data_IF_694039943662
#
_entry.id   IF_694039943662
#
_cell.length_a   1.000
_cell.length_b   1.000
_cell.length_c   1.000
_cell.angle_alpha   90.00
_cell.angle_beta   90.00
_cell.angle_gamma   90.00
#
_symmetry.space_group_name_H-M   'P 1'
#
loop_
_entity.id
_entity.type
_entity.pdbx_description
1 polymer ?
#
# COMPACT_ATOMS: atom_id res chain seq x y z
N UNK A 1 -8.88 10.53 -11.24
CA UNK A 1 -9.87 10.62 -9.81
C UNK A 1 -10.46 12.50 -9.33
N UNK A 2 -10.23 13.25 -10.30
CA UNK A 2 -10.78 14.33 -10.94
C UNK A 2 -12.56 14.40 -10.66
N UNK A 3 -13.46 14.16 -10.92
CA UNK A 3 -14.82 13.59 -11.02
C UNK A 3 -15.88 12.86 -9.84
N UNK A 4 -15.27 12.53 -9.03
CA UNK A 4 -15.71 12.01 -8.00
C UNK A 4 -16.23 13.24 -6.52
N UNK A 5 -16.68 12.90 -6.21
CA UNK A 5 -17.25 13.59 -4.83
C UNK A 5 -17.52 12.35 -3.40
N UNK A 6 -17.59 12.81 -2.21
CA UNK A 6 -17.73 11.75 -1.70
C UNK A 6 -18.19 12.61 0.13
N UNK A 7 -18.30 11.14 1.04
CA UNK A 7 -18.54 11.66 2.37
C UNK A 7 -17.98 10.47 2.87
N UNK A 8 -17.34 10.91 4.13
CA UNK A 8 -16.35 10.37 4.73
C UNK A 8 -16.50 10.61 6.73
N UNK A 9 -16.73 9.16 7.21
CA UNK A 9 -16.87 9.22 8.92
C UNK A 9 -16.25 9.53 9.55
N UNK A 10 -15.38 10.40 9.95
CA UNK A 10 -14.88 10.66 11.23
C UNK A 10 -15.04 9.61 12.62
N UNK A 11 -13.90 9.27 13.68
CA UNK A 11 -12.30 9.32 12.85
C UNK A 11 -12.12 8.08 11.45
N UNK A 12 -10.55 8.69 11.27
CA UNK A 12 -10.22 7.87 10.19
C UNK A 12 -9.40 6.69 10.49
N UNK A 13 -10.56 5.12 10.47
CA UNK A 13 -10.43 4.24 10.47
C UNK A 13 -9.79 3.04 9.31
N UNK A 14 -10.61 3.17 8.86
CA UNK A 14 -10.09 2.63 7.44
C UNK A 14 -11.19 1.55 7.26
N UNK A 15 -12.17 1.78 7.57
CA UNK A 15 -13.25 1.40 7.47
C UNK A 15 -14.15 1.93 6.18
N UNK A 16 -14.45 0.80 4.88
CA UNK A 16 -14.61 0.72 3.92
C UNK A 16 -16.67 0.94 4.02
N UNK A 17 -17.39 0.91 4.82
CA UNK A 17 -18.37 1.46 5.53
C UNK A 17 -18.35 2.65 5.75
N UNK A 18 -17.46 3.30 6.34
CA UNK A 18 -17.57 4.41 6.55
C UNK A 18 -17.24 5.77 5.44
N UNK A 19 -16.78 5.37 4.30
CA UNK A 19 -16.69 6.17 3.06
C UNK A 19 -17.95 5.72 1.81
N UNK A 20 -18.51 6.69 1.17
CA UNK A 20 -18.95 6.62 0.04
C UNK A 20 -18.50 7.52 -0.87
N UNK A 21 -18.28 6.99 -2.05
CA UNK A 21 -18.30 7.66 -3.17
C UNK A 21 -19.05 7.93 -4.59
N UNK A 22 -19.40 8.78 -5.12
CA UNK A 22 -20.16 8.81 -6.72
C UNK A 22 -19.31 9.71 -7.61
N UNK A 23 -20.07 9.15 -8.69
CA UNK A 23 -18.85 10.01 -9.69
C UNK A 23 -20.19 11.32 -9.95
N UNK A 24 -19.64 12.72 -10.03
CA UNK A 24 -20.53 13.67 -9.57
C UNK A 24 -20.91 14.16 -10.78
N UNK A 25 -19.56 14.48 -11.92
CA UNK A 25 -19.33 15.10 -13.16
C UNK A 25 -19.34 14.13 -14.23
N UNK A 26 -19.65 14.29 -15.73
CA UNK A 26 -18.87 13.43 -16.86
C UNK A 26 -17.46 14.03 -16.48
N UNK A 27 -17.34 15.31 -16.99
CA UNK A 27 -15.88 16.09 -16.54
C UNK A 27 -15.41 16.11 -15.03
N UNK A 28 -14.69 17.37 -14.86
CA UNK A 28 -13.69 17.16 -13.77
C UNK A 28 -14.46 18.10 -12.73
N UNK A 29 -14.28 18.34 -11.74
CA UNK A 29 -14.85 19.08 -10.59
C UNK A 29 -13.92 19.80 -10.46
N UNK A 30 -14.45 21.30 -10.64
CA UNK A 30 -13.62 22.52 -10.72
C UNK A 30 -13.76 23.00 -9.20
N UNK A 31 -14.79 23.00 -8.52
CA UNK A 31 -15.24 23.59 -7.56
C UNK A 31 -16.20 22.60 -6.82
N UNK A 32 -16.37 22.82 -5.27
CA UNK A 32 -17.23 22.31 -4.35
C UNK A 32 -17.62 23.34 -3.30
N UNK A 33 -18.86 22.92 -2.94
CA UNK A 33 -19.23 23.91 -1.45
C UNK A 33 -20.58 23.35 -0.31
N UNK A 34 -20.07 23.07 0.27
CA UNK A 34 -21.28 22.58 1.58
C UNK A 34 -22.45 23.53 1.97
N UNK A 35 -23.18 22.88 2.11
CA UNK A 35 -24.26 24.10 3.14
C UNK A 35 -23.78 23.60 4.91
N UNK A 36 -23.85 25.47 5.44
CA UNK A 36 -23.51 25.38 6.68
C UNK A 36 -23.62 24.82 7.47
N UNK A 37 -25.05 24.01 7.01
CA UNK A 37 -25.71 23.26 8.17
C UNK A 37 -25.21 21.42 7.45
N UNK A 38 -24.61 21.07 6.21
CA UNK A 38 -23.95 20.01 5.94
C UNK A 38 -24.87 18.92 5.20
N UNK A 39 -26.25 19.36 5.32
CA UNK A 39 -27.17 18.83 4.67
C UNK A 39 -27.19 19.16 2.55
N UNK A 40 -26.48 19.94 2.40
CA UNK A 40 -26.25 20.10 0.70
C UNK A 40 -24.95 20.13 0.63
N UNK A 41 -24.65 19.82 -0.62
CA UNK A 41 -23.12 19.92 -1.32
C UNK A 41 -23.92 20.50 -2.76
N UNK A 42 -22.69 21.43 -2.95
CA UNK A 42 -23.29 22.00 -4.60
C UNK A 42 -21.64 21.60 -5.14
N UNK A 43 -21.60 21.23 -6.44
CA UNK A 43 -20.28 20.77 -7.00
C UNK A 43 -20.72 21.80 -8.54
N UNK A 44 -19.78 21.75 -9.05
CA UNK A 44 -19.62 22.63 -10.14
C UNK A 44 -18.76 21.74 -11.54
N UNK A 45 -19.14 21.20 -12.28
CA UNK A 45 -18.04 20.78 -13.59
C UNK A 45 -17.69 21.63 -14.36
N UNK A 46 -16.59 21.67 -14.63
CA UNK A 46 -15.48 22.69 -15.32
C UNK A 46 -15.90 22.22 -16.86
N UNK A 47 -15.81 20.74 -17.75
CA UNK A 47 -15.92 20.36 -19.09
C UNK A 47 -17.12 20.23 -19.27
N UNK A 48 -17.73 19.63 -18.40
CA UNK A 48 -19.48 19.37 -19.14
C UNK A 48 -20.70 20.86 -18.81
N UNK A 49 -19.98 22.06 -18.13
CA UNK A 49 -20.62 22.73 -17.86
C UNK A 49 -21.66 22.65 -16.70
N UNK A 50 -21.75 22.12 -16.03
CA UNK A 50 -23.18 21.59 -15.30
C UNK A 50 -22.78 21.99 -13.62
N UNK A 51 -23.96 22.23 -13.34
CA UNK A 51 -23.73 22.64 -11.33
C UNK A 51 -25.13 21.59 -10.90
N UNK A 52 -24.23 20.94 -9.96
CA UNK A 52 -25.01 19.99 -9.26
C UNK A 52 -25.26 20.43 -7.83
N UNK A 53 -26.54 20.32 -7.39
CA UNK A 53 -26.67 20.27 -5.43
C UNK A 53 -27.44 18.89 -5.16
N UNK A 54 -26.46 18.35 -4.29
CA UNK A 54 -26.35 17.26 -3.72
C UNK A 54 -27.12 17.18 -2.24
N UNK A 55 -28.51 16.04 -1.96
CA UNK A 55 -28.91 16.33 -0.46
C UNK A 55 -27.34 15.10 0.16
N UNK A 56 -27.14 15.90 1.42
CA UNK A 56 -26.44 14.74 1.94
C UNK A 56 -27.06 14.17 3.09
N UNK A 57 -26.99 12.72 3.17
CA UNK A 57 -28.20 11.60 4.30
C UNK A 57 -26.86 11.15 4.64
N UNK A 58 -26.39 11.73 6.23
CA UNK A 58 -25.48 11.41 7.63
C UNK A 58 -25.98 9.41 7.25
N UNK A 59 -27.42 9.12 7.18
CA UNK A 59 -28.35 8.44 7.98
C UNK A 59 -27.78 7.08 6.92
N UNK A 60 -27.21 7.39 5.82
CA UNK A 60 -27.29 6.33 5.08
C UNK A 60 -26.16 5.98 4.73
N UNK A 61 -25.06 6.05 5.62
CA UNK A 61 -23.50 5.50 5.80
C UNK A 61 -23.76 5.20 7.44
N UNK A 62 -24.32 5.79 7.94
CA UNK A 62 -24.91 5.12 9.54
C UNK A 62 -25.34 4.03 9.09
N UNK A 63 -26.30 3.63 8.59
CA UNK A 63 -26.94 2.26 7.86
C UNK A 63 -25.64 0.99 6.91
N UNK A 64 -25.18 2.09 6.31
CA UNK A 64 -24.20 1.17 6.17
C UNK A 64 -22.88 0.40 7.11
N UNK A 65 -22.61 1.65 7.81
CA UNK A 65 -21.62 0.75 8.39
C UNK A 65 -22.57 -0.02 10.01
N UNK A 66 -23.74 -0.41 9.94
CA UNK A 66 -24.81 -1.31 10.75
C UNK A 66 -24.91 -2.32 10.11
N UNK A 67 -24.58 -2.21 8.40
CA UNK A 67 -24.62 -3.67 7.39
C UNK A 67 -23.79 -4.25 7.49
N UNK A 68 -22.34 -3.26 7.77
CA UNK A 68 -20.97 -4.11 7.52
C UNK A 68 -20.97 -4.99 8.36
N UNK A 69 -21.82 -5.38 9.32
CA UNK A 69 -21.28 -6.19 10.56
C UNK A 69 -19.66 -6.21 11.20
N UNK A 70 -19.86 -6.99 11.77
CA UNK A 70 -18.53 -7.21 12.91
C UNK A 70 -17.44 -6.24 12.61
N UNK A 71 -16.43 -5.46 13.39
CA UNK A 71 -15.88 -4.77 13.43
C UNK A 71 -14.69 -5.05 12.49
N UNK A 72 -14.30 -6.57 11.90
CA UNK A 72 -13.27 -7.06 11.15
C UNK A 72 -13.72 -7.41 9.63
N UNK A 73 -15.20 -7.80 9.29
CA UNK A 73 -15.33 -8.28 8.05
C UNK A 73 -15.45 -7.11 7.31
N UNK A 74 -15.57 -5.88 7.58
CA UNK A 74 -15.03 -5.04 5.77
C UNK A 74 -13.60 -4.86 5.64
N UNK A 75 -12.45 -5.05 6.76
CA UNK A 75 -11.56 -5.41 6.57
C UNK A 75 -11.28 -6.40 5.35
N UNK A 76 -11.81 -7.59 6.22
CA UNK A 76 -11.55 -8.49 5.60
C UNK A 76 -12.15 -9.13 4.01
N UNK A 77 -13.15 -7.90 3.35
CA UNK A 77 -13.86 -8.41 2.24
C UNK A 77 -12.48 -7.12 1.11
N UNK A 78 -11.19 -6.53 1.68
CA UNK A 78 -10.33 -5.30 1.09
C UNK A 78 -9.54 -6.46 0.92
N UNK A 79 -9.04 -7.64 1.17
CA UNK A 79 -8.33 -8.49 0.82
C UNK A 79 -8.46 -9.22 -0.15
N UNK A 80 -7.04 -9.71 -0.76
CA UNK A 80 -7.45 -10.33 -2.08
C UNK A 80 -7.96 -11.85 -1.66
N UNK A 81 -9.19 -12.26 -2.21
CA UNK A 81 -10.05 -13.39 -1.90
C UNK A 81 -10.64 -13.61 -0.73
N UNK A 82 -10.72 -12.36 -0.17
CA UNK A 82 -11.59 -12.70 0.91
C UNK A 82 -11.59 -13.37 2.62
N UNK A 83 -12.24 -13.07 3.47
CA UNK A 83 -12.35 -13.95 4.24
C UNK A 83 -12.06 -15.75 3.93
N UNK A 84 -12.07 -16.44 2.82
CA UNK A 84 -11.66 -17.58 2.50
C UNK A 84 -10.84 -17.65 1.90
N UNK A 85 -9.98 -16.67 1.83
CA UNK A 85 -8.99 -16.39 0.34
C UNK A 85 -7.73 -17.55 0.68
N UNK A 86 -6.65 -17.74 -0.14
CA UNK A 86 -5.54 -18.37 0.44
C UNK A 86 -4.82 -17.03 1.06
N UNK A 87 -4.46 -15.89 0.86
CA UNK A 87 -4.33 -14.79 0.94
C UNK A 87 -4.42 -14.75 3.08
N UNK A 88 -5.68 -14.85 3.14
CA UNK A 88 -5.65 -14.70 4.62
C UNK A 88 -5.25 -16.16 5.20
N UNK A 89 -5.28 -17.09 4.89
CA UNK A 89 -4.83 -17.96 5.79
C UNK A 89 -3.31 -18.29 5.18
N UNK A 90 -2.41 -17.01 4.73
CA UNK A 90 -1.30 -17.05 4.44
C UNK A 90 -0.84 -15.98 5.47
N UNK A 91 -1.61 -14.57 5.72
CA UNK A 91 -1.70 -13.84 6.98
C UNK A 91 -1.41 -14.36 8.30
N UNK A 92 -2.82 -15.73 8.22
CA UNK A 92 -2.81 -16.29 9.53
C UNK A 92 -1.61 -16.82 10.01
N UNK A 93 -1.10 -17.90 9.00
CA UNK A 93 0.15 -18.53 9.18
C UNK A 93 1.36 -17.63 9.48
N UNK A 94 1.64 -16.84 8.85
CA UNK A 94 2.90 -15.81 9.40
C UNK A 94 2.28 -15.11 10.92
N UNK A 95 1.28 -14.65 10.96
CA UNK A 95 1.14 -14.72 12.90
C UNK A 95 1.46 -15.34 13.60
N UNK A 96 0.75 -16.08 13.05
CA UNK A 96 1.49 -17.68 14.10
C UNK A 96 2.98 -18.19 14.05
N UNK A 97 3.29 -17.94 13.08
CA UNK A 97 5.10 -17.93 12.82
C UNK A 97 5.65 -16.68 13.96
N UNK A 98 5.36 -15.55 13.42
CA UNK A 98 6.03 -14.70 14.41
C UNK A 98 5.94 -14.99 15.89
N UNK A 99 4.20 -15.31 16.64
CA UNK A 99 3.98 -15.58 17.79
C UNK A 99 5.45 -17.02 17.77
N UNK A 100 5.80 -17.91 17.51
CA UNK A 100 6.40 -18.84 17.75
C UNK A 100 7.82 -18.83 17.73
N UNK A 101 8.23 -17.54 17.02
CA UNK A 101 9.58 -16.85 17.02
C UNK A 101 9.83 -16.05 17.98
N UNK A 102 8.95 -15.17 18.07
CA UNK A 102 9.29 -14.59 19.38
C UNK A 102 9.37 -15.02 21.09
N UNK A 103 9.18 -16.18 20.59
CA UNK A 103 9.97 -17.25 21.87
C UNK A 103 11.11 -17.99 21.75
N UNK A 104 11.61 -17.53 21.19
CA UNK A 104 12.90 -18.06 21.16
C UNK A 104 12.84 -19.38 19.72
N UNK A 105 13.74 -19.26 19.18
CA UNK A 105 13.83 -20.70 17.94
C UNK A 105 14.48 -21.63 18.60
N UNK A 106 15.09 -21.57 19.81
CA UNK A 106 16.54 -22.78 19.76
C UNK A 106 15.70 -22.60 21.60
N UNK A 107 14.63 -22.68 21.58
CA UNK A 107 13.57 -23.48 23.07
C UNK A 107 13.28 -25.10 23.00
N UNK A 108 13.24 -25.49 24.23
CA UNK A 108 13.08 -26.63 24.61
C UNK A 108 11.24 -26.48 25.45
N UNK A 109 10.98 -25.70 25.80
CA UNK A 109 9.73 -25.03 26.68
C UNK A 109 8.69 -25.18 25.49
N UNK A 110 7.82 -25.49 25.96
CA UNK A 110 6.22 -25.60 25.75
C UNK A 110 5.88 -24.38 24.76
N UNK A 111 5.78 -24.18 23.63
CA UNK A 111 5.46 -22.93 23.13
C UNK A 111 3.60 -22.52 23.52
N UNK A 112 3.56 -21.19 23.48
CA UNK A 112 2.28 -21.02 23.78
C UNK A 112 1.66 -20.21 22.53
N UNK A 113 0.45 -20.42 22.81
CA UNK A 113 -0.28 -19.63 21.52
C UNK A 113 -1.23 -18.75 22.45
N UNK A 114 -0.30 -17.31 22.78
CA UNK A 114 -1.28 -16.31 23.83
C UNK A 114 -2.44 -15.45 22.65
N UNK A 115 -2.20 -15.59 21.52
CA UNK A 115 -3.48 -14.92 20.85
C UNK A 115 -2.81 -13.62 20.58
N UNK A 116 -1.89 -13.01 20.45
CA UNK A 116 -0.67 -11.54 20.10
C UNK A 116 0.54 -12.30 19.66
N UNK A 117 1.06 -10.85 19.18
CA UNK A 117 2.44 -10.56 18.32
C UNK A 117 2.89 -9.03 19.11
N UNK A 118 4.06 -9.32 19.54
CA UNK A 118 4.66 -8.39 20.00
C UNK A 118 4.54 -7.35 19.01
N UNK A 119 4.35 -6.04 19.06
CA UNK A 119 3.98 -4.68 18.12
C UNK A 119 5.47 -5.36 17.07
N UNK A 120 7.18 -5.00 17.63
CA UNK A 120 8.40 -4.76 17.14
C UNK A 120 8.50 -6.37 16.28
N UNK A 121 7.21 -6.97 16.20
CA UNK A 121 6.96 -7.72 15.20
C UNK A 121 6.80 -7.47 13.87
N UNK A 122 5.46 -6.39 13.57
CA UNK A 122 4.66 -5.90 13.05
C UNK A 122 5.49 -5.59 11.72
N UNK A 123 6.05 -5.12 12.10
CA UNK A 123 6.97 -4.73 10.38
C UNK A 123 7.52 -5.62 9.87
N UNK A 124 7.99 -6.76 10.16
CA UNK A 124 8.71 -8.13 9.67
C UNK A 124 7.37 -8.93 9.25
N UNK A 125 5.66 -8.91 9.76
CA UNK A 125 5.04 -9.10 9.21
C UNK A 125 4.70 -8.74 8.00
N UNK A 126 4.72 -7.45 7.84
CA UNK A 126 4.40 -6.43 6.79
C UNK A 126 5.15 -6.71 5.72
N UNK A 127 6.55 -6.42 5.39
CA UNK A 127 7.45 -7.38 5.01
C UNK A 127 7.32 -8.73 3.86
N UNK A 128 7.00 -9.79 5.23
CA UNK A 128 6.34 -11.16 5.36
C UNK A 128 5.31 -11.46 4.07
N UNK A 129 4.12 -10.43 4.31
CA UNK A 129 3.14 -10.13 3.36
C UNK A 129 3.31 -9.35 1.95
N UNK A 130 4.55 -9.23 1.53
CA UNK A 130 4.98 -7.83 0.47
C UNK A 130 4.66 -6.83 0.76
N UNK A 131 4.38 -6.33 1.91
CA UNK A 131 4.51 -4.77 1.88
C UNK A 131 6.21 -4.48 2.31
N UNK A 132 6.50 -3.41 1.72
CA UNK A 132 8.12 -3.20 2.73
C UNK A 132 7.31 -1.46 3.15
N UNK A 133 6.93 -1.05 4.40
CA UNK A 133 6.61 0.38 4.49
C UNK A 133 7.93 0.72 4.65
N UNK A 134 8.07 2.58 4.62
CA UNK A 134 9.58 3.08 4.93
C UNK A 134 9.93 3.07 6.57
N UNK A 135 11.20 3.16 6.91
CA UNK A 135 11.39 3.63 8.60
C UNK A 135 10.66 4.65 9.06
N UNK A 136 10.58 5.77 8.32
CA UNK A 136 9.45 6.68 8.74
C UNK A 136 7.89 6.34 8.83
N UNK A 137 7.25 5.05 7.83
CA UNK A 137 5.97 5.19 8.11
C UNK A 137 5.98 3.42 9.67
N UNK A 138 7.21 3.01 9.52
CA UNK A 138 7.25 1.97 10.67
C UNK A 138 7.41 2.58 12.17
N UNK A 139 8.22 3.93 12.28
CA UNK A 139 8.40 4.54 13.93
C UNK A 139 6.64 5.20 14.05
N UNK A 140 5.69 5.56 12.98
CA UNK A 140 4.66 5.76 12.92
C UNK A 140 3.29 4.72 13.28
N UNK A 141 3.89 3.88 12.79
CA UNK A 141 3.20 2.73 12.91
C UNK A 141 3.03 2.23 14.24
N UNK A 142 4.13 1.89 14.58
CA UNK A 142 5.16 1.24 16.12
C UNK A 142 3.71 2.33 16.95
N UNK A 143 4.07 3.89 16.92
CA UNK A 143 3.49 4.53 18.19
C UNK A 143 2.39 4.55 18.10
N UNK A 144 1.16 4.52 16.81
CA UNK A 144 0.08 4.16 16.70
C UNK A 144 -0.51 2.72 17.66
N UNK A 145 0.36 1.79 17.33
CA UNK A 145 0.01 0.78 17.50
C UNK A 145 0.42 0.52 19.52
N UNK A 146 1.22 1.05 20.19
CA UNK A 146 1.81 1.70 21.06
C UNK A 146 0.69 2.13 21.74
N UNK A 147 -0.07 3.37 21.47
CA UNK A 147 -1.09 3.91 21.90
C UNK A 147 -2.59 2.99 21.94
N UNK A 148 -2.90 2.76 20.83
CA UNK A 148 -4.22 1.60 20.66
C UNK A 148 -4.26 0.67 21.42
N UNK A 149 -2.77 -0.34 20.88
CA UNK A 149 -2.95 -1.99 21.71
C UNK A 149 -1.41 -2.09 22.81
N UNK A 150 -1.45 -1.54 23.76
CA UNK A 150 -0.49 -1.59 24.49
C UNK A 150 -0.42 -3.18 24.63
N UNK A 151 -0.82 -4.10 24.49
CA UNK A 151 -0.84 -5.30 24.84
C UNK A 151 -0.43 -6.25 24.25
N UNK A 152 -0.01 -5.43 23.01
CA UNK A 152 0.20 -6.52 21.91
C UNK A 152 -0.86 -6.56 20.60
N UNK A 153 -0.65 -6.65 19.09
CA UNK A 153 -1.48 -6.92 18.33
C UNK A 153 -1.97 -8.17 18.06
N UNK A 154 -3.42 -8.15 18.01
CA UNK A 154 -3.97 -9.84 17.85
C UNK A 154 -4.35 -9.37 16.31
N UNK A 155 -4.67 -10.92 15.65
CA UNK A 155 -5.31 -10.92 14.36
C UNK A 155 -6.24 -10.06 13.77
N UNK A 156 -6.84 -9.64 14.03
CA UNK A 156 -7.86 -8.65 13.45
C UNK A 156 -6.82 -7.15 13.90
N UNK A 157 -6.19 -6.85 14.67
CA UNK A 157 -5.40 -5.83 14.74
C UNK A 157 -4.75 -5.66 13.59
N UNK A 158 -3.93 -6.43 13.13
CA UNK A 158 -2.82 -6.98 12.06
C UNK A 158 -3.56 -6.83 10.65
N UNK A 159 -4.35 -7.16 10.56
CA UNK A 159 -5.07 -6.88 9.36
C UNK A 159 -5.50 -6.00 9.00
N UNK A 160 -6.24 -5.25 9.81
CA UNK A 160 -6.44 -3.71 10.01
C UNK A 160 -5.56 -2.91 9.81
N UNK A 161 -4.34 -2.89 10.45
CA UNK A 161 -3.02 -2.10 10.06
C UNK A 161 -2.97 -2.22 8.48
N UNK A 162 -2.66 -3.49 7.79
CA UNK A 162 -2.17 -4.58 6.86
C UNK A 162 -2.84 -3.53 5.59
N UNK A 163 -4.38 -3.83 6.17
CA UNK A 163 -5.42 -3.02 4.68
C UNK A 163 -5.04 -1.65 4.64
N UNK A 164 -4.80 -0.92 6.24
CA UNK A 164 -4.63 0.57 6.11
C UNK A 164 -3.78 1.05 5.60
N UNK A 165 -2.47 0.65 5.90
CA UNK A 165 -1.23 0.97 5.59
C UNK A 165 -0.42 0.64 4.23
N UNK A 166 -0.77 -0.55 3.45
CA UNK A 166 -0.70 -1.49 2.27
C UNK A 166 -1.37 -0.33 1.14
N UNK A 167 -0.04 0.27 0.30
CA UNK A 167 -1.01 1.13 -0.77
C UNK A 167 -2.01 0.16 -1.52
N UNK A 168 -2.76 0.85 -2.30
CA UNK A 168 -4.28 0.47 -2.63
C UNK A 168 -3.94 -0.24 -4.06
N UNK A 169 -2.67 0.12 -4.86
CA UNK A 169 -2.22 -0.26 -6.38
C UNK A 169 -0.51 -0.25 -5.92
N UNK A 170 0.08 -1.71 -6.48
CA UNK A 170 1.36 -1.73 -6.34
C UNK A 170 2.13 -0.83 -6.73
N UNK A 171 3.48 -1.37 -6.95
CA UNK A 171 4.50 -0.27 -8.23
C UNK A 171 4.47 -0.87 -9.44
N UNK A 172 3.89 -0.10 -9.89
CA UNK A 172 3.94 -0.38 -11.74
C UNK A 172 5.11 -0.34 -12.34
N UNK A 173 5.39 -1.03 -13.65
CA UNK A 173 6.33 -0.15 -14.67
C UNK A 173 6.50 1.15 -15.15
N UNK A 174 5.45 1.51 -15.44
CA UNK A 174 5.38 3.11 -15.12
C UNK A 174 5.33 3.57 -14.63
N UNK A 175 4.96 3.86 -13.13
CA UNK A 175 5.75 4.21 -11.82
C UNK A 175 7.44 4.27 -11.67
N UNK A 176 8.13 3.11 -12.12
CA UNK A 176 10.02 2.66 -12.24
C UNK A 176 9.77 3.95 -13.66
N UNK A 177 9.28 4.15 -14.31
CA UNK A 177 9.40 4.95 -15.42
C UNK A 177 9.70 6.39 -15.07
N UNK A 178 8.49 6.70 -14.51
CA UNK A 178 8.63 7.71 -14.03
C UNK A 178 9.39 8.64 -12.89
N UNK A 179 9.32 7.58 -12.15
CA UNK A 179 10.44 7.70 -11.50
C UNK A 179 12.25 7.99 -11.93
N UNK A 180 12.25 7.26 -13.02
CA UNK A 180 13.45 7.48 -13.79
C UNK A 180 13.49 8.89 -14.63
N UNK A 181 12.62 9.47 -15.08
CA UNK A 181 12.31 10.75 -15.69
C UNK A 181 12.50 11.85 -14.94
N UNK A 182 12.04 11.46 -13.29
CA UNK A 182 12.47 12.69 -12.49
C UNK A 182 13.91 12.89 -11.88
N UNK A 183 14.84 11.44 -11.70
CA UNK A 183 16.16 11.33 -11.66
C UNK A 183 16.92 11.34 -12.09
N UNK A 184 16.59 10.60 -13.53
CA UNK A 184 17.70 11.27 -14.82
C UNK A 184 17.59 12.74 -15.45
N UNK A 185 19.09 13.30 -15.10
CA UNK A 185 19.76 14.65 -15.30
C UNK A 185 19.56 14.63 -16.92
N UNK A 186 19.19 13.79 -17.77
CA UNK A 186 19.51 13.37 -18.82
C UNK A 186 18.01 13.12 -19.41
N UNK A 187 17.47 14.14 -20.62
CA UNK A 187 16.24 14.30 -21.07
C UNK A 187 15.88 13.02 -22.20
N UNK A 188 16.37 11.92 -21.83
CA UNK A 188 16.33 10.48 -22.30
C UNK A 188 15.90 9.33 -21.24
N UNK A 189 16.04 9.75 -20.01
CA UNK A 189 15.07 8.70 -18.99
C UNK A 189 16.78 7.71 -18.16
N UNK A 190 17.95 8.12 -19.01
CA UNK A 190 18.74 6.59 -18.58
C UNK A 190 19.40 7.05 -17.58
N UNK A 191 19.99 6.45 -16.42
CA UNK A 191 20.52 7.16 -15.98
C UNK A 191 21.94 5.97 -15.87
N UNK A 192 22.85 6.63 -14.97
CA UNK A 192 24.06 5.98 -14.56
C UNK A 192 23.81 5.38 -13.45
N UNK A 193 24.61 4.10 -13.11
CA UNK A 193 24.22 3.22 -11.85
C UNK A 193 25.11 3.88 -10.51
N UNK A 194 26.00 4.90 -10.91
CA UNK A 194 26.82 5.64 -10.13
C UNK A 194 26.33 6.66 -9.89
N UNK A 195 24.97 7.40 -10.67
CA UNK A 195 24.03 8.31 -10.75
C UNK A 195 22.79 8.16 -9.52
N UNK A 196 22.75 6.60 -9.90
CA UNK A 196 21.73 5.90 -9.35
C UNK A 196 22.15 5.54 -7.16
N UNK A 197 23.32 5.50 -7.21
CA UNK A 197 23.79 4.79 -6.34
C UNK A 197 23.40 6.26 -5.78
N UNK A 198 24.42 7.39 -6.01
CA UNK A 198 24.26 8.81 -5.40
C UNK A 198 23.20 9.15 -4.53
N UNK A 199 22.07 9.20 -5.45
CA UNK A 199 20.48 9.68 -5.28
C UNK A 199 19.93 8.73 -4.21
N UNK A 200 20.41 7.45 -4.21
CA UNK A 200 19.86 6.93 -3.19
C UNK A 200 20.41 6.92 -1.64
N UNK A 201 21.77 7.37 -1.88
CA UNK A 201 22.65 7.67 -0.79
C UNK A 201 22.09 9.19 0.07
N UNK A 202 21.66 9.95 -0.96
CA UNK A 202 21.78 11.34 -0.57
C UNK A 202 20.36 11.80 -0.50
N UNK A 203 19.15 11.03 -1.01
CA UNK A 203 17.85 11.53 -1.64
C UNK A 203 16.58 10.38 -0.47
N UNK A 204 16.28 10.76 0.58
CA UNK A 204 14.68 9.62 1.02
C UNK A 204 15.37 9.06 2.25
N UNK A 205 15.20 7.52 2.15
CA UNK A 205 15.81 6.89 3.30
C UNK A 205 17.25 6.70 3.06
N UNK A 206 18.52 6.90 3.54
CA UNK A 206 19.86 7.23 3.54
C UNK A 206 20.52 5.89 3.42
N UNK A 207 20.80 5.02 2.16
CA UNK A 207 21.05 3.84 2.06
C UNK A 207 22.80 3.97 2.15
N UNK A 208 23.50 3.27 3.48
CA UNK A 208 24.89 2.87 2.93
C UNK A 208 25.64 2.60 1.71
N UNK A 209 26.79 2.55 1.46
CA UNK A 209 27.14 1.84 -0.18
C UNK A 209 27.31 0.74 0.31
N UNK A 210 27.52 -0.24 1.17
CA UNK A 210 27.79 -1.58 1.49
C UNK A 210 26.12 -2.09 1.80
N UNK A 211 24.99 -1.38 1.75
CA UNK A 211 24.19 -1.94 1.61
C UNK A 211 23.52 -1.72 0.32
N UNK A 212 23.53 -0.92 -0.47
CA UNK A 212 23.12 -0.86 -1.99
C UNK A 212 24.19 -1.56 -2.43
N UNK A 213 25.19 -1.93 -2.68
CA UNK A 213 25.63 -2.77 -3.70
C UNK A 213 25.29 -4.27 -2.98
N UNK A 214 25.20 -4.89 -1.62
CA UNK A 214 24.21 -6.08 -0.95
C UNK A 214 22.95 -5.86 -1.63
N UNK A 215 22.19 -4.82 -1.74
CA UNK A 215 21.25 -4.80 -2.66
C UNK A 215 21.02 -5.65 -3.69
N UNK A 216 22.13 -4.80 -4.69
CA UNK A 216 21.86 -5.11 -6.13
C UNK A 216 23.17 -7.10 -6.40
N UNK A 217 23.75 -6.87 -5.53
CA UNK A 217 23.75 -8.18 -5.34
C UNK A 217 23.05 -9.56 -5.24
N UNK A 218 22.14 -9.29 -4.30
CA UNK A 218 20.81 -10.21 -4.20
C UNK A 218 19.97 -9.98 -5.14
N UNK A 219 19.63 -8.77 -6.20
CA UNK A 219 18.62 -8.73 -6.99
C UNK A 219 19.12 -9.83 -8.73
N UNK A 220 20.75 -9.38 -8.55
CA UNK A 220 21.50 -9.57 -10.02
C UNK A 220 21.80 -10.98 -9.84
N UNK A 221 21.80 -11.44 -8.54
CA UNK A 221 22.51 -12.69 -8.43
C UNK A 221 24.07 -12.90 -8.85
N UNK A 222 25.13 -13.77 -8.07
CA UNK A 222 26.20 -14.32 -8.49
C UNK A 222 27.16 -13.97 -9.71
N UNK A 223 25.89 -14.57 -10.62
CA UNK A 223 26.49 -14.81 -12.33
C UNK A 223 26.56 -12.77 -12.84
N UNK A 224 24.92 -12.49 -12.80
CA UNK A 224 25.10 -10.80 -12.87
C UNK A 224 25.22 -9.54 -12.52
N UNK A 225 26.04 -9.94 -11.34
CA UNK A 225 27.06 -8.93 -10.94
C UNK A 225 28.27 -8.44 -11.34
N UNK A 226 28.47 -9.53 -12.35
CA UNK A 226 29.29 -9.02 -12.83
C UNK A 226 28.69 -8.14 -14.52
N UNK A 227 27.70 -8.16 -14.36
CA UNK A 227 27.26 -7.92 -15.93
C UNK A 227 26.86 -6.21 -16.21
N UNK A 228 26.32 -5.67 -14.57
CA UNK A 228 25.80 -4.38 -14.07
C UNK A 228 27.48 -3.81 -13.75
N UNK A 229 27.81 -3.11 -14.79
CA UNK A 229 29.42 -2.23 -14.76
C UNK A 229 28.83 -0.87 -14.40
N UNK A 230 29.66 0.12 -12.96
CA UNK A 230 29.29 1.05 -12.62
C UNK A 230 28.81 2.10 -13.52
N UNK A 231 29.67 1.87 -14.80
CA UNK A 231 29.26 3.00 -16.02
C UNK A 231 28.80 2.84 -16.94
N UNK A 232 27.47 1.54 -17.07
CA UNK A 232 26.77 1.05 -17.58
C UNK A 232 25.34 2.11 -17.55
N UNK A 233 24.99 2.71 -18.28
CA UNK A 233 23.43 3.50 -18.40
C UNK A 233 22.49 1.94 -18.75
N UNK A 234 21.84 2.49 -17.29
CA UNK A 234 20.14 1.78 -17.55
C UNK A 234 19.03 2.00 -17.71
N UNK A 235 18.24 2.03 -18.58
CA UNK A 235 16.96 2.52 -19.04
C UNK A 235 16.18 1.83 -18.12
N UNK A 236 14.79 2.84 -18.16
CA UNK A 236 13.80 1.99 -16.75
C UNK A 236 12.79 1.05 -17.36
N UNK A 237 13.35 0.51 -18.37
CA UNK A 237 12.86 -0.80 -18.79
C UNK A 237 13.73 -2.06 -18.43
N UNK A 238 14.91 -1.39 -18.67
CA UNK A 238 15.76 -2.55 -18.38
C UNK A 238 15.77 -2.91 -16.84
N UNK A 239 15.87 -2.01 -16.02
CA UNK A 239 15.20 -2.09 -14.50
C UNK A 239 14.38 -3.00 -14.38
N UNK A 240 13.33 -2.28 -14.65
CA UNK A 240 12.39 -2.78 -14.33
C UNK A 240 12.23 -4.48 -14.41
N UNK A 241 12.68 -4.57 -15.78
CA UNK A 241 12.88 -5.83 -16.13
C UNK A 241 14.02 -7.53 -15.52
N UNK A 242 14.88 -7.04 -15.61
CA UNK A 242 16.22 -7.34 -15.67
C UNK A 242 16.45 -7.26 -14.01
N UNK A 243 16.59 -5.96 -13.58
CA UNK A 243 16.89 -5.67 -12.34
C UNK A 243 16.01 -5.96 -11.00
N UNK A 244 14.93 -5.42 -11.01
CA UNK A 244 13.22 -5.57 -10.22
C UNK A 244 12.62 -7.15 -10.64
N UNK A 245 13.12 -7.32 -11.72
CA UNK A 245 12.28 -8.79 -12.40
C UNK A 245 10.51 -8.44 -12.35
N UNK A 246 10.39 -7.31 -12.86
CA UNK A 246 8.76 -7.04 -13.09
C UNK A 246 8.32 -7.75 -14.37
N UNK A 247 6.99 -8.93 -14.16
CA UNK A 247 6.91 -9.21 -15.08
C UNK A 247 6.06 -8.48 -15.55
N UNK A 248 5.65 -7.95 -16.98
CA UNK A 248 4.31 -7.67 -17.69
C UNK A 248 3.33 -8.29 -17.43
N UNK A 249 2.11 -7.88 -16.37
CA UNK A 249 1.18 -8.57 -15.93
C UNK A 249 0.27 -8.24 -17.42
N UNK A 250 0.34 -7.22 -18.12
CA UNK A 250 -0.45 -7.06 -19.53
C UNK A 250 -1.04 -8.40 -19.80
N UNK A 251 -0.68 -9.48 -19.79
CA UNK A 251 -1.72 -10.56 -20.17
C UNK A 251 -2.95 -10.81 -19.76
N UNK A 252 -2.82 -10.62 -18.63
CA UNK A 252 -4.02 -11.20 -17.74
C UNK A 252 -5.55 -10.37 -17.45
N UNK A 253 -4.93 -8.94 -17.76
CA UNK A 253 -6.20 -8.30 -17.74
C UNK A 253 -7.10 -8.34 -19.11
N UNK A 254 -6.48 -8.55 -20.21
CA UNK A 254 -7.20 -9.09 -21.71
C UNK A 254 -8.08 -9.40 -21.80
N UNK A 255 -8.11 -10.84 -20.82
CA UNK A 255 -9.42 -11.76 -20.88
C UNK A 255 -10.46 -11.60 -20.51
N UNK A 256 -10.17 -10.41 -19.05
CA UNK A 256 -11.33 -9.92 -18.25
C UNK A 256 -12.26 -8.85 -19.09
N UNK A 257 -11.20 -8.12 -20.02
CA UNK A 257 -12.60 -7.05 -21.13
C UNK A 257 -12.86 -7.48 -21.40
N UNK A 258 -13.23 -8.90 -22.54
CA UNK A 258 -13.92 -9.91 -23.63
C UNK A 258 -15.32 -10.05 -22.83
N UNK A 259 -15.83 -10.24 -21.26
CA UNK A 259 -16.77 -10.50 -21.08
C UNK A 259 -17.89 -9.37 -20.16
N UNK A 260 -18.25 -8.07 -20.74
CA UNK A 260 -18.99 -7.24 -20.81
C UNK A 260 -20.04 -6.74 -22.00
#
# INVERSE_FOLDING_TARGET
MEKVIGVMKLPLDGNPSKTMGLIAHAGEVTSMVSSLDGRYLITAGGSDYSVFLWKVQPEAIEASIALGGDTLRPYLELIEGGPGGEFYDEIRNYFYYAQLRSQGEETTRQRKIEGTVPISQVPNLMRALGFYPTEHDIRDLISELEQSHPGGVDLPTLIRVYVNHRPVFGISKADVRRAFETIAKSGRGELSVEDLFQVLQDEGEQMSSEEIQQCFQHLVGSDGGKAISLNQKIGPTDFAEKILGFEDYSQTTAEIETIQ
#
